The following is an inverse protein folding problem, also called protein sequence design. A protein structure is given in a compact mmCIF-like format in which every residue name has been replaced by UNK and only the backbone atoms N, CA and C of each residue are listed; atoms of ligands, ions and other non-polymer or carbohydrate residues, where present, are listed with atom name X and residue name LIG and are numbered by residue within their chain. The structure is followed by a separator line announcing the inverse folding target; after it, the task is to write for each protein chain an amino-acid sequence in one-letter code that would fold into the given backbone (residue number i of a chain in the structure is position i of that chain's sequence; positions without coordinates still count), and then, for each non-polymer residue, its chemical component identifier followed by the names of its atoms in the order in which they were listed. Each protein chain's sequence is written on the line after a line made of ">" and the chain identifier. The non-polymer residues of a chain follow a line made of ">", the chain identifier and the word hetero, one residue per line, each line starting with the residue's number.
data_IF_629184043124
#
_entry.id   IF_629184043124
#
_cell.length_a   1.000
_cell.length_b   1.000
_cell.length_c   1.000
_cell.angle_alpha   90.00
_cell.angle_beta   90.00
_cell.angle_gamma   90.00
#
_symmetry.space_group_name_H-M   'P 1'
#
loop_
_entity.id
_entity.type
_entity.pdbx_description
1 polymer ?
#
# COMPACT_ATOMS: atom_id res chain seq x y z
N UNK A 1 -12.79 -43.48 -44.49
CA UNK A 1 -12.76 -42.30 -44.40
C UNK A 1 -13.40 -41.68 -42.82
N UNK A 2 -12.50 -41.43 -41.77
CA UNK A 2 -13.43 -40.68 -40.70
C UNK A 2 -12.35 -39.35 -40.03
N UNK A 3 -13.11 -38.42 -40.87
CA UNK A 3 -12.62 -37.11 -40.41
C UNK A 3 -13.13 -36.66 -38.64
N UNK A 4 -11.68 -36.56 -37.64
CA UNK A 4 -11.34 -35.78 -36.98
C UNK A 4 -11.25 -34.56 -36.89
N UNK A 5 -12.50 -34.27 -36.22
CA UNK A 5 -12.83 -32.33 -36.34
C UNK A 5 -12.56 -32.53 -34.51
N UNK A 6 -11.22 -31.15 -34.56
CA UNK A 6 -10.07 -31.06 -33.77
C UNK A 6 -11.43 -29.79 -33.32
N UNK A 7 -11.83 -29.44 -32.69
CA UNK A 7 -12.71 -28.45 -31.47
C UNK A 7 -11.51 -27.91 -30.64
N UNK A 8 -10.64 -26.68 -31.38
CA UNK A 8 -9.97 -25.83 -30.80
C UNK A 8 -10.70 -24.54 -29.85
N UNK A 9 -10.98 -25.12 -28.27
CA UNK A 9 -11.85 -24.22 -27.59
C UNK A 9 -10.26 -23.32 -27.04
N UNK A 10 -10.48 -21.72 -27.87
CA UNK A 10 -9.91 -20.70 -27.57
C UNK A 10 -11.13 -20.32 -26.14
N UNK A 11 -10.27 -20.81 -24.78
CA UNK A 11 -10.34 -19.69 -23.92
C UNK A 11 -9.82 -18.36 -24.10
N UNK A 12 -10.66 -17.75 -24.09
CA UNK A 12 -10.72 -15.85 -23.96
C UNK A 12 -10.74 -16.05 -22.45
N UNK A 13 -9.65 -15.56 -21.91
CA UNK A 13 -9.62 -15.26 -20.85
C UNK A 13 -9.70 -13.71 -20.49
N UNK A 14 -11.69 -13.72 -20.70
CA UNK A 14 -11.59 -11.93 -20.41
C UNK A 14 -11.87 -12.16 -18.83
N UNK A 15 -10.72 -11.08 -18.82
CA UNK A 15 -10.89 -10.90 -17.20
C UNK A 15 -12.02 -9.50 -16.73
N UNK A 16 -12.77 -10.61 -16.52
CA UNK A 16 -13.96 -9.74 -15.29
C UNK A 16 -13.51 -8.30 -14.92
N UNK A 17 -13.05 -7.17 -15.22
CA UNK A 17 -12.68 -6.46 -13.99
C UNK A 17 -14.13 -5.96 -13.40
N UNK A 18 -13.96 -6.38 -12.46
CA UNK A 18 -15.69 -6.14 -11.73
C UNK A 18 -15.87 -4.83 -11.59
N UNK A 19 -16.51 -4.44 -12.35
CA UNK A 19 -16.77 -3.19 -11.88
C UNK A 19 -17.99 -3.00 -11.00
N UNK A 20 -17.21 -3.44 -9.57
CA UNK A 20 -18.64 -2.87 -8.71
C UNK A 20 -18.76 -1.46 -8.71
N UNK A 21 -20.43 -1.33 -9.35
CA UNK A 21 -20.87 0.04 -9.43
C UNK A 21 -20.82 0.58 -8.12
N UNK A 22 -19.94 1.52 -7.36
CA UNK A 22 -19.92 1.82 -6.32
C UNK A 22 -21.40 2.58 -6.31
N UNK A 23 -21.57 1.97 -4.92
CA UNK A 23 -23.44 2.22 -4.66
C UNK A 23 -23.09 4.48 -4.74
N UNK A 24 -24.29 5.07 -5.18
CA UNK A 24 -24.06 6.34 -5.29
C UNK A 24 -24.34 6.94 -4.12
N UNK A 25 -23.62 6.96 -2.84
CA UNK A 25 -23.94 7.78 -2.19
C UNK A 25 -23.77 8.95 -1.88
N UNK A 26 -24.81 9.96 -1.68
CA UNK A 26 -24.88 11.15 -1.55
C UNK A 26 -24.49 12.04 -0.36
N UNK A 27 -23.09 12.21 -0.33
CA UNK A 27 -22.24 12.65 0.84
C UNK A 27 -22.75 14.50 1.04
N UNK A 28 -22.95 14.47 2.36
CA UNK A 28 -22.84 16.16 2.88
C UNK A 28 -21.46 16.82 2.24
N UNK A 29 -21.71 18.06 2.31
CA UNK A 29 -20.69 18.61 2.65
C UNK A 29 -19.49 18.64 3.73
N UNK A 30 -18.54 18.33 3.62
CA UNK A 30 -17.44 18.32 4.25
C UNK A 30 -16.77 19.27 4.34
N UNK A 31 -16.46 20.26 5.67
CA UNK A 31 -15.57 20.54 6.08
C UNK A 31 -14.82 20.37 7.21
N UNK A 32 -13.64 20.61 6.58
CA UNK A 32 -12.11 20.13 7.98
C UNK A 32 -11.44 21.09 8.28
N UNK A 33 -11.30 20.75 9.52
CA UNK A 33 -10.31 21.79 10.57
C UNK A 33 -8.87 20.54 10.95
N UNK A 34 -7.89 21.13 10.64
CA UNK A 34 -6.43 20.50 10.56
C UNK A 34 -6.05 20.82 12.41
N UNK A 35 -6.06 19.62 13.10
CA UNK A 35 -5.62 19.65 14.40
C UNK A 35 -4.40 19.10 14.67
N UNK A 36 -3.87 18.64 14.18
CA UNK A 36 -2.36 18.49 13.98
C UNK A 36 -1.91 18.16 12.33
N UNK A 37 -0.56 18.47 12.39
CA UNK A 37 0.05 18.05 10.56
C UNK A 37 1.50 17.67 10.72
N UNK A 38 1.81 17.06 10.60
CA UNK A 38 3.26 16.71 10.63
C UNK A 38 4.13 16.64 9.24
N UNK A 39 5.46 17.09 9.00
CA UNK A 39 6.28 17.57 7.82
C UNK A 39 5.76 16.42 6.79
N UNK A 40 5.27 16.59 5.70
CA UNK A 40 5.46 15.34 4.47
C UNK A 40 5.79 16.22 3.24
N UNK A 41 6.36 15.54 2.26
CA UNK A 41 7.41 16.00 0.97
C UNK A 41 5.71 15.93 -0.19
N UNK A 42 6.03 16.60 -1.43
CA UNK A 42 4.98 16.89 -2.51
C UNK A 42 3.62 15.37 -2.80
N UNK A 43 3.02 15.92 -3.08
CA UNK A 43 2.04 15.01 -3.42
C UNK A 43 2.59 14.53 -5.09
N UNK A 44 2.90 12.99 -5.16
CA UNK A 44 3.66 12.44 -6.42
C UNK A 44 2.24 11.86 -6.96
N UNK A 45 2.57 11.41 -8.44
CA UNK A 45 1.51 10.20 -9.08
C UNK A 45 2.45 9.35 -9.94
N UNK A 46 1.75 7.89 -9.05
CA UNK A 46 1.98 6.87 -9.76
C UNK A 46 1.67 6.45 -11.15
N UNK A 47 0.06 7.19 -11.13
CA UNK A 47 -0.35 6.89 -12.78
C UNK A 47 -0.96 5.24 -12.91
N UNK A 48 -0.27 5.18 -14.18
CA UNK A 48 -1.26 3.64 -14.28
C UNK A 48 0.69 2.77 -13.74
N UNK A 49 0.93 2.82 -12.81
CA UNK A 49 1.98 1.42 -11.99
C UNK A 49 0.90 0.91 -11.04
N UNK A 50 1.41 0.05 -10.45
CA UNK A 50 0.61 -0.97 -9.41
C UNK A 50 1.94 -0.42 -8.30
N UNK A 51 2.10 0.42 -8.25
CA UNK A 51 3.76 0.52 -7.26
C UNK A 51 3.03 1.33 -5.81
N UNK A 52 2.01 1.53 -5.97
CA UNK A 52 1.99 2.52 -4.23
C UNK A 52 2.07 1.96 -2.96
N UNK A 53 3.08 1.36 -3.09
CA UNK A 53 3.59 0.44 -1.51
C UNK A 53 4.36 1.41 -2.27
N UNK A 54 5.50 1.44 -3.23
CA UNK A 54 6.82 2.07 -3.34
C UNK A 54 6.68 3.52 -2.94
N UNK A 55 5.68 4.26 -3.48
CA UNK A 55 5.65 5.74 -3.61
C UNK A 55 4.54 6.44 -2.01
N UNK A 56 4.41 4.97 -1.27
CA UNK A 56 3.42 5.60 -0.11
C UNK A 56 4.78 5.22 0.96
N UNK A 57 5.19 4.29 0.91
CA UNK A 57 6.25 3.93 1.97
C UNK A 57 7.78 4.89 1.83
N UNK A 58 8.17 4.87 0.67
CA UNK A 58 9.07 6.34 0.14
C UNK A 58 8.46 7.77 0.72
N UNK A 59 7.32 7.96 0.98
CA UNK A 59 7.08 9.34 1.23
C UNK A 59 6.70 9.34 2.81
N UNK A 60 6.58 7.97 3.42
CA UNK A 60 7.02 8.15 4.67
C UNK A 60 8.30 8.22 5.32
N UNK A 61 9.29 7.70 4.30
CA UNK A 61 10.92 7.56 4.28
C UNK A 61 11.72 8.86 4.58
N UNK A 62 10.50 9.50 3.64
CA UNK A 62 10.92 10.83 3.58
C UNK A 62 10.84 11.51 4.83
N UNK A 63 9.24 11.86 5.45
CA UNK A 63 8.88 12.14 6.40
C UNK A 63 10.39 11.95 7.51
N UNK A 64 10.38 10.76 7.59
CA UNK A 64 11.28 10.24 8.54
C UNK A 64 12.59 10.93 8.65
N UNK A 65 13.19 11.20 7.23
CA UNK A 65 14.63 11.80 7.31
C UNK A 65 14.11 13.44 7.63
N UNK A 66 13.06 13.73 7.43
CA UNK A 66 12.91 15.28 7.70
C UNK A 66 12.44 15.02 9.35
N UNK A 67 12.04 14.69 10.06
CA UNK A 67 12.00 14.33 11.77
C UNK A 67 13.69 13.55 12.34
N UNK A 68 14.17 12.70 11.71
CA UNK A 68 15.46 12.45 12.34
C UNK A 68 16.86 13.58 12.51
N UNK A 69 16.56 14.19 11.19
CA UNK A 69 17.70 15.22 11.09
C UNK A 69 16.97 17.09 10.97
N UNK A 70 16.06 17.06 11.99
CA UNK A 70 15.22 17.83 12.19
C UNK A 70 15.22 19.00 11.08
N UNK A 71 15.00 18.57 9.19
CA UNK A 71 14.98 19.74 8.54
C UNK A 71 13.15 20.72 8.27
N UNK A 72 13.48 21.71 8.72
CA UNK A 72 12.45 22.58 8.68
C UNK A 72 12.17 23.32 7.95
N UNK A 73 13.51 23.97 6.89
CA UNK A 73 13.14 24.40 5.37
C UNK A 73 12.55 23.24 4.16
N UNK A 74 11.45 23.84 3.65
CA UNK A 74 10.61 22.84 2.91
C UNK A 74 11.42 22.44 2.13
N UNK A 75 12.22 23.63 1.07
CA UNK A 75 13.19 23.57 -0.27
C UNK A 75 14.13 22.17 0.09
N UNK A 76 14.39 21.82 1.13
CA UNK A 76 15.23 21.11 1.41
C UNK A 76 15.03 19.52 2.01
N UNK A 77 13.62 19.43 1.49
CA UNK A 77 13.11 18.14 1.72
C UNK A 77 13.63 17.20 0.70
N UNK A 78 13.86 15.48 1.22
CA UNK A 78 14.31 14.88 0.35
C UNK A 78 13.26 14.80 -0.63
N UNK A 79 13.94 14.05 -1.93
CA UNK A 79 13.42 13.67 -2.92
C UNK A 79 13.68 12.13 -3.31
N UNK A 80 13.36 10.98 -3.07
CA UNK A 80 13.90 9.57 -3.15
C UNK A 80 13.12 9.24 -4.29
N UNK A 81 14.07 8.13 -4.97
CA UNK A 81 13.67 7.39 -6.15
C UNK A 81 12.86 6.77 -5.86
N UNK A 82 11.48 6.38 -6.06
CA UNK A 82 10.58 5.29 -6.04
C UNK A 82 10.88 3.71 -6.79
N UNK A 83 11.34 4.38 -8.15
CA UNK A 83 11.82 3.06 -8.71
C UNK A 83 13.39 2.66 -8.92
N UNK A 84 13.93 3.22 -8.06
CA UNK A 84 14.89 2.56 -7.36
C UNK A 84 14.88 1.25 -6.64
N UNK A 85 14.04 1.57 -5.79
CA UNK A 85 13.20 0.67 -4.57
C UNK A 85 12.77 -0.47 -5.80
N UNK A 86 11.65 0.25 -6.60
CA UNK A 86 10.69 -0.91 -7.55
C UNK A 86 11.56 -1.92 -7.90
N UNK A 87 12.65 -1.37 -8.90
CA UNK A 87 14.05 -2.12 -9.71
C UNK A 87 14.56 -3.43 -8.99
N UNK A 88 15.27 -3.08 -7.47
CA UNK A 88 15.69 -4.05 -6.72
C UNK A 88 14.21 -4.87 -6.42
N UNK A 89 13.27 -4.66 -5.88
CA UNK A 89 12.30 -4.99 -5.71
C UNK A 89 11.78 -6.39 -6.49
N UNK A 90 11.90 -6.04 -7.91
CA UNK A 90 11.30 -6.76 -8.43
C UNK A 90 12.35 -8.09 -9.28
N UNK A 91 13.76 -7.50 -9.25
CA UNK A 91 14.82 -8.27 -9.15
C UNK A 91 14.77 -9.53 -8.48
N UNK A 92 14.60 -9.28 -7.16
CA UNK A 92 14.64 -9.95 -5.81
C UNK A 92 13.33 -11.22 -5.69
N UNK A 93 12.65 -10.17 -6.26
CA UNK A 93 11.25 -11.11 -6.20
C UNK A 93 10.92 -12.26 -7.61
N UNK A 94 12.19 -12.01 -8.72
CA UNK A 94 12.22 -12.58 -9.94
C UNK A 94 13.16 -13.77 -9.50
N UNK A 95 14.33 -13.69 -8.51
CA UNK A 95 14.84 -14.76 -8.02
C UNK A 95 14.39 -15.55 -7.30
N UNK A 96 13.36 -15.26 -6.27
CA UNK A 96 12.32 -15.92 -5.07
C UNK A 96 11.40 -16.82 -6.16
N UNK A 97 11.03 -16.30 -7.13
CA UNK A 97 9.93 -16.49 -8.03
C UNK A 97 10.29 -17.68 -8.93
N UNK A 98 11.81 -17.77 -9.11
CA UNK A 98 12.44 -18.90 -10.34
C UNK A 98 12.83 -20.39 -9.08
N UNK A 99 13.20 -19.29 -7.71
CA UNK A 99 13.28 -20.85 -6.50
C UNK A 99 12.41 -21.75 -6.05
N UNK A 100 11.36 -20.90 -6.33
CA UNK A 100 9.94 -21.56 -5.96
C UNK A 100 9.05 -22.38 -7.27
N UNK A 101 10.13 -22.64 -8.29
CA UNK A 101 9.43 -23.12 -9.56
C UNK A 101 7.79 -21.85 -9.54
N UNK A 102 7.74 -21.20 -9.88
CA UNK A 102 6.75 -20.36 -9.73
C UNK A 102 5.40 -20.09 -9.14
N UNK A 103 5.54 -20.56 -7.81
CA UNK A 103 4.61 -20.83 -6.93
C UNK A 103 5.18 -19.62 -6.08
N UNK A 104 5.14 -18.82 -6.23
CA UNK A 104 4.95 -17.55 -5.58
C UNK A 104 4.00 -16.56 -7.01
N UNK A 105 3.42 -15.15 -6.09
CA UNK A 105 2.77 -14.18 -6.73
C UNK A 105 3.61 -13.52 -7.32
N UNK A 106 3.74 -13.01 -8.80
CA UNK A 106 4.51 -12.15 -9.54
C UNK A 106 3.93 -10.63 -10.47
N UNK A 107 4.20 -9.94 -9.81
CA UNK A 107 2.99 -8.62 -10.01
C UNK A 107 3.66 -6.94 -9.83
N UNK A 108 2.80 -6.32 -9.83
CA UNK A 108 3.64 -5.31 -9.33
C UNK A 108 3.29 -4.38 -8.21
N UNK A 109 2.50 -4.97 -7.15
CA UNK A 109 2.06 -4.97 -6.28
C UNK A 109 3.28 -5.64 -5.16
N UNK A 110 2.90 -4.51 -3.98
CA UNK A 110 4.44 -5.39 -3.10
C UNK A 110 3.74 -4.69 -1.38
N UNK A 111 4.39 -4.86 -0.69
CA UNK A 111 4.18 -4.14 0.83
C UNK A 111 5.01 -2.74 0.99
N UNK A 112 4.72 -2.19 2.13
CA UNK A 112 5.64 -1.04 2.61
C UNK A 112 6.95 -1.25 3.19
N UNK A 113 6.62 -2.52 3.90
CA UNK A 113 7.88 -3.30 4.22
C UNK A 113 9.00 -3.22 3.60
N UNK A 114 9.04 -3.97 1.85
CA UNK A 114 9.73 -3.88 1.11
C UNK A 114 10.72 -2.87 0.81
N UNK A 115 10.10 -1.60 0.91
CA UNK A 115 10.61 -0.73 0.72
C UNK A 115 12.10 -0.44 1.66
N UNK A 116 11.52 -0.93 3.23
CA UNK A 116 12.28 -0.92 4.38
C UNK A 116 13.30 -1.91 3.86
N UNK A 117 12.81 -3.20 3.42
CA UNK A 117 14.23 -4.34 3.26
C UNK A 117 14.98 -3.79 2.01
N UNK A 118 14.41 -2.97 0.86
CA UNK A 118 15.31 -2.67 -0.31
C UNK A 118 16.75 -1.21 0.13
N UNK A 119 15.89 -0.78 1.05
CA UNK A 119 16.69 0.32 1.72
C UNK A 119 17.86 -0.43 2.39
N UNK A 120 17.64 -1.34 3.05
CA UNK A 120 18.74 -2.19 4.38
C UNK A 120 19.69 -2.42 2.97
N UNK A 121 18.80 -3.39 2.44
CA UNK A 121 20.28 -3.98 1.39
C UNK A 121 20.89 -3.21 0.15
N UNK A 122 20.29 -2.50 -0.16
CA UNK A 122 20.60 -1.31 -1.33
C UNK A 122 20.95 -0.27 -1.59
N UNK A 123 20.64 0.53 -0.46
CA UNK A 123 20.87 1.83 0.51
C UNK A 123 19.90 2.73 -0.06
N UNK A 124 19.76 3.99 -1.06
CA UNK A 124 18.47 5.13 -1.01
C UNK A 124 19.29 6.51 -1.72
N UNK A 125 18.92 6.50 -2.62
CA UNK A 125 18.71 7.39 -4.09
C UNK A 125 18.25 7.92 -3.96
N UNK A 126 18.83 9.38 -4.81
CA UNK A 126 18.06 10.96 -4.80
C UNK A 126 16.51 10.52 -6.43
N UNK A 127 15.58 10.96 -6.33
CA UNK A 127 14.47 10.93 -7.45
C UNK A 127 15.53 11.49 -8.60
N UNK A 128 16.04 12.28 -8.97
CA UNK A 128 16.78 12.96 -9.85
C UNK A 128 17.85 11.85 -10.61
N UNK A 129 18.54 10.81 -9.90
CA UNK A 129 19.86 9.89 -9.82
C UNK A 129 19.13 8.96 -10.56
N UNK A 130 17.87 8.81 -10.38
CA UNK A 130 16.90 7.25 -10.77
C UNK A 130 15.13 7.75 -11.10
N UNK A 131 15.29 7.93 -12.13
CA UNK A 131 13.67 8.80 -12.22
C UNK A 131 12.93 7.78 -12.73
N UNK A 132 13.28 6.61 -13.50
CA UNK A 132 12.21 5.23 -13.61
C UNK A 132 11.37 5.01 -14.81
N UNK A 133 11.38 6.19 -15.84
CA UNK A 133 10.82 6.69 -16.78
C UNK A 133 11.19 6.87 -18.23
N UNK A 134 12.21 5.41 -18.43
CA UNK A 134 13.14 5.60 -19.70
C UNK A 134 12.47 5.41 -21.22
N UNK A 135 10.68 5.26 -21.02
CA UNK A 135 9.73 4.60 -22.11
C UNK A 135 9.17 5.99 -22.56
N UNK A 136 9.42 7.17 -22.27
CA UNK A 136 9.39 8.22 -22.99
C UNK A 136 7.79 8.94 -22.52
N UNK A 137 7.25 8.74 -21.31
CA UNK A 137 6.26 9.26 -20.50
C UNK A 137 6.76 10.27 -20.01
N UNK A 138 6.08 11.05 -19.08
CA UNK A 138 6.52 11.88 -18.25
C UNK A 138 5.55 11.27 -16.78
N UNK A 139 4.88 10.96 -16.96
CA UNK A 139 4.12 9.70 -15.85
C UNK A 139 4.45 8.33 -16.02
N UNK A 140 4.56 7.72 -14.79
CA UNK A 140 4.33 6.35 -14.89
C UNK A 140 3.32 5.24 -15.57
N UNK A 141 4.06 4.19 -16.61
CA UNK A 141 2.97 3.88 -17.28
C UNK A 141 3.39 2.49 -17.71
N UNK A 142 3.41 1.12 -16.45
CA UNK A 142 4.18 0.36 -16.75
C UNK A 142 3.46 -1.07 -17.14
N UNK A 143 2.05 -0.96 -17.04
CA UNK A 143 1.47 -2.34 -17.66
C UNK A 143 2.53 -3.02 -18.86
N UNK A 144 3.07 -2.47 -19.40
CA UNK A 144 4.05 -3.31 -21.04
C UNK A 144 5.08 -3.70 -20.19
N UNK A 145 5.87 -3.22 -19.26
CA UNK A 145 7.11 -3.49 -18.37
C UNK A 145 6.45 -5.29 -17.74
N UNK A 146 5.29 -4.57 -16.59
CA UNK A 146 4.40 -5.88 -15.94
C UNK A 146 4.61 -7.17 -17.06
N UNK A 147 4.12 -6.89 -17.98
CA UNK A 147 3.43 -7.93 -18.96
C UNK A 147 4.87 -9.13 -19.15
N UNK A 148 5.57 -8.16 -19.82
CA UNK A 148 7.08 -8.26 -20.13
C UNK A 148 7.82 -9.27 -19.20
N UNK A 149 8.22 -8.13 -17.97
CA UNK A 149 8.88 -9.02 -16.86
C UNK A 149 7.92 -10.57 -16.56
N UNK A 150 6.61 -10.58 -16.70
CA UNK A 150 6.00 -11.87 -16.13
C UNK A 150 6.21 -12.62 -17.25
N UNK A 151 5.78 -12.49 -18.27
CA UNK A 151 6.35 -13.49 -19.60
C UNK A 151 7.56 -14.00 -19.78
N UNK A 152 8.92 -12.97 -19.29
CA UNK A 152 10.04 -13.06 -19.35
C UNK A 152 10.73 -14.41 -18.36
N UNK A 153 9.81 -14.18 -16.58
CA UNK A 153 10.21 -15.17 -15.86
C UNK A 153 9.54 -16.20 -15.53
N UNK A 154 8.16 -16.34 -16.42
CA UNK A 154 7.54 -17.62 -16.72
C UNK A 154 8.42 -18.75 -17.89
N UNK A 155 8.52 -17.68 -19.07
CA UNK A 155 9.74 -19.12 -19.51
C UNK A 155 10.47 -19.51 -19.31
N UNK A 156 11.48 -18.51 -18.31
CA UNK A 156 12.51 -19.21 -17.35
C UNK A 156 12.06 -20.33 -16.77
N UNK A 157 10.92 -20.39 -15.69
CA UNK A 157 10.33 -21.42 -14.92
C UNK A 157 10.18 -22.45 -15.84
N UNK A 158 8.81 -22.36 -16.61
CA UNK A 158 8.66 -23.17 -17.73
C UNK A 158 9.79 -23.51 -18.18
N UNK A 159 11.29 -23.70 -18.60
CA UNK A 159 12.73 -24.41 -18.71
C UNK A 159 12.18 -25.71 -19.45
N UNK A 160 12.08 -26.57 -20.25
CA UNK A 160 12.23 -28.20 -20.81
C UNK A 160 13.10 -28.48 -20.42
N UNK A 161 14.63 -27.98 -20.42
CA UNK A 161 15.40 -28.44 -20.08
C UNK A 161 16.40 -28.51 -18.55
N UNK A 162 15.62 -28.13 -17.95
CA UNK A 162 15.19 -27.73 -16.28
C UNK A 162 16.20 -27.61 -15.19
N UNK A 163 17.61 -26.82 -15.99
CA UNK A 163 18.89 -27.03 -15.56
C UNK A 163 18.95 -25.06 -16.63
N UNK A 164 19.08 -24.27 -15.61
CA UNK A 164 19.31 -22.89 -16.11
C UNK A 164 20.31 -22.35 -15.74
N UNK A 165 20.20 -21.24 -16.90
CA UNK A 165 22.42 -20.63 -17.00
C UNK A 165 21.91 -19.21 -15.95
N UNK A 166 23.20 -18.76 -15.46
CA UNK A 166 22.62 -17.90 -14.91
C UNK A 166 22.56 -16.28 -15.96
N UNK A 167 22.51 -16.45 -17.18
CA UNK A 167 22.13 -15.65 -18.40
C UNK A 167 21.01 -14.94 -17.86
N UNK A 168 19.72 -15.81 -17.55
CA UNK A 168 18.46 -15.02 -17.43
C UNK A 168 18.03 -14.17 -16.18
N UNK A 169 19.33 -14.09 -15.06
CA UNK A 169 19.05 -12.93 -14.66
C UNK A 169 19.73 -11.88 -15.11
N UNK A 170 20.53 -12.00 -15.71
CA UNK A 170 21.08 -10.47 -16.81
C UNK A 170 19.89 -10.13 -17.97
N UNK A 171 19.43 -10.79 -17.93
CA UNK A 171 18.26 -10.91 -19.02
C UNK A 171 17.24 -9.90 -18.74
N UNK A 172 16.78 -10.38 -17.29
CA UNK A 172 15.99 -10.13 -16.40
C UNK A 172 16.11 -8.25 -15.87
N UNK A 173 17.21 -8.27 -15.67
CA UNK A 173 17.69 -6.62 -15.28
C UNK A 173 18.25 -6.02 -16.26
N UNK A 174 18.36 -6.35 -17.43
CA UNK A 174 18.47 -5.49 -18.75
C UNK A 174 17.11 -5.05 -19.41
N UNK A 175 15.69 -5.82 -18.97
CA UNK A 175 14.92 -5.35 -19.34
C UNK A 175 14.42 -4.45 -18.20
N UNK A 176 14.62 -4.64 -16.70
CA UNK A 176 14.03 -3.53 -15.81
C UNK A 176 15.41 -2.12 -16.52
N UNK A 177 16.54 -2.26 -16.80
CA UNK A 177 17.29 -0.94 -17.13
C UNK A 177 17.13 -0.66 -18.62
N UNK A 178 16.42 -1.02 -19.16
CA UNK A 178 16.20 -0.38 -19.97
C UNK A 178 14.59 0.55 -20.31
N UNK A 179 13.47 -0.05 -19.45
CA UNK A 179 12.06 0.71 -18.63
C UNK A 179 12.55 1.71 -17.74
N UNK A 180 13.67 1.08 -16.65
CA UNK A 180 13.74 2.05 -15.48
C UNK A 180 14.73 2.58 -15.15
N UNK A 181 16.13 2.21 -16.62
CA UNK A 181 17.17 2.62 -15.58
C UNK A 181 18.16 2.10 -15.07
N UNK A 182 19.40 2.24 -15.29
CA UNK A 182 20.89 1.40 -15.01
C UNK A 182 20.79 2.10 -12.89
N UNK A 183 20.64 0.98 -12.42
CA UNK A 183 21.45 1.70 -10.62
C UNK A 183 22.39 2.20 -10.91
N UNK A 184 22.70 3.57 -10.28
CA UNK A 184 23.83 4.56 -9.97
C UNK A 184 24.78 4.11 -9.16
N UNK A 185 25.92 3.78 -9.44
CA UNK A 185 26.81 3.23 -8.58
C UNK A 185 27.21 4.29 -7.49
N UNK A 186 27.55 5.35 -8.02
CA UNK A 186 27.52 6.91 -7.37
C UNK A 186 27.19 7.84 -7.76
N UNK A 187 26.47 9.33 -7.35
CA UNK A 187 26.15 10.36 -7.31
C UNK A 187 26.72 11.15 -6.41
N UNK A 188 26.48 12.67 -6.67
CA UNK A 188 26.62 13.86 -6.03
C UNK A 188 25.43 14.65 -5.83
N UNK A 189 25.72 14.80 -4.23
CA UNK A 189 24.96 15.41 -3.03
C UNK A 189 25.34 17.04 -2.54
N UNK A 190 24.82 18.11 -2.96
CA UNK A 190 25.11 19.08 -2.09
C UNK A 190 27.45 19.07 -2.74
N UNK A 191 27.64 18.68 -3.44
CA UNK A 191 29.45 18.52 -3.76
C UNK A 191 30.10 17.39 -3.06
N UNK A 192 29.26 16.44 -2.35
CA UNK A 192 29.46 15.19 -1.51
C UNK A 192 29.31 13.99 -2.72
N UNK A 193 30.09 13.16 -2.81
CA UNK A 193 30.05 11.70 -3.61
C UNK A 193 29.60 10.89 -2.64
N UNK A 194 28.66 10.27 -3.28
CA UNK A 194 27.84 8.84 -2.43
C UNK A 194 27.99 7.89 -3.18
N UNK A 195 28.28 6.62 -2.67
CA UNK A 195 27.30 5.51 -2.83
C UNK A 195 25.68 5.46 -2.81
N UNK A 196 24.64 4.49 -2.92
CA UNK A 196 23.45 4.47 -2.65
C UNK A 196 23.46 3.88 -0.96
N UNK A 197 24.61 3.22 -0.13
CA UNK A 197 24.66 2.63 0.88
C UNK A 197 25.14 3.67 1.54
N UNK A 198 26.03 4.48 1.47
CA UNK A 198 26.70 6.24 2.08
C UNK A 198 25.58 7.22 2.24
N UNK A 199 24.53 7.11 0.96
CA UNK A 199 24.01 8.35 1.03
C UNK A 199 22.66 8.32 2.22
N UNK A 200 22.22 6.42 2.24
CA UNK A 200 21.32 6.10 3.50
C UNK A 200 21.76 6.62 4.48
N UNK A 201 23.32 6.22 4.94
CA UNK A 201 23.89 6.25 6.47
C UNK A 201 24.03 7.50 6.65
N UNK A 202 24.70 8.51 5.37
CA UNK A 202 24.70 10.18 5.67
C UNK A 202 23.06 10.73 5.76
N UNK A 203 22.23 10.24 5.83
CA UNK A 203 20.90 10.45 6.31
C UNK A 203 20.81 9.90 7.65
N UNK A 204 21.26 9.59 8.58
CA UNK A 204 20.86 8.80 9.71
C UNK A 204 19.71 7.95 9.53
N UNK A 205 19.40 7.24 8.47
CA UNK A 205 18.47 6.40 8.50
C UNK A 205 18.72 5.11 8.35
N UNK A 206 17.87 4.31 9.72
CA UNK A 206 18.31 2.84 9.72
C UNK A 206 17.20 2.33 9.62
N UNK A 207 16.70 1.27 8.47
CA UNK A 207 15.73 0.65 8.58
C UNK A 207 15.48 -0.46 9.65
N UNK A 208 16.59 -0.66 10.45
CA UNK A 208 16.04 -1.56 11.64
C UNK A 208 15.33 -0.93 12.86
N UNK A 209 14.99 0.85 12.32
CA UNK A 209 14.52 1.60 13.56
C UNK A 209 13.01 1.11 14.00
N UNK A 210 12.05 0.34 12.77
CA UNK A 210 11.55 0.08 12.20
C UNK A 210 10.10 -1.14 12.81
N UNK A 211 8.48 -0.80 13.01
CA UNK A 211 8.07 -2.16 13.28
C UNK A 211 6.91 -2.11 12.06
N UNK A 212 6.33 -2.93 11.75
CA UNK A 212 5.12 -2.86 11.20
C UNK A 212 4.26 -4.19 12.01
N UNK A 213 3.19 -3.17 12.31
CA UNK A 213 1.58 -3.32 13.16
C UNK A 213 0.71 -4.50 12.22
N UNK A 214 -0.10 -5.00 12.90
CA UNK A 214 -1.05 -5.85 11.91
C UNK A 214 -2.51 -5.74 13.17
N UNK A 215 -3.79 -5.96 12.80
CA UNK A 215 -4.44 -6.61 13.80
C UNK A 215 -5.85 -7.51 13.53
N UNK A 216 -5.03 -9.22 13.57
CA UNK A 216 -6.16 -10.08 13.29
C UNK A 216 -6.25 -11.33 14.25
N UNK A 217 -7.55 -11.87 14.31
CA UNK A 217 -7.52 -13.16 15.55
C UNK A 217 -6.92 -14.54 15.39
N UNK A 218 -6.65 -14.58 14.01
CA UNK A 218 -5.94 -15.92 13.38
C UNK A 218 -4.86 -16.38 14.07
N UNK A 219 -4.03 -15.29 14.44
CA UNK A 219 -2.86 -15.41 14.81
C UNK A 219 -2.77 -15.10 16.46
N UNK A 220 -2.12 -15.38 17.51
CA UNK A 220 -2.01 -14.80 18.66
C UNK A 220 -1.57 -13.08 18.72
N UNK A 221 -2.27 -12.42 19.83
CA UNK A 221 -1.67 -10.95 19.40
C UNK A 221 -0.44 -11.27 20.06
N UNK A 222 0.29 -10.05 20.13
CA UNK A 222 1.81 -9.71 20.72
C UNK A 222 2.70 -10.68 20.22
N UNK A 223 2.61 -11.51 19.19
CA UNK A 223 3.43 -12.02 18.52
C UNK A 223 4.25 -11.96 16.94
N UNK A 224 4.92 -12.34 16.51
CA UNK A 224 5.36 -11.64 15.20
C UNK A 224 5.00 -12.86 14.42
N UNK A 225 4.60 -12.57 12.95
CA UNK A 225 3.69 -14.27 11.87
C UNK A 225 3.81 -13.39 10.67
N UNK A 226 4.10 -14.63 9.51
CA UNK A 226 4.18 -13.92 8.24
C UNK A 226 2.97 -13.54 7.77
N UNK A 227 2.60 -11.96 7.25
CA UNK A 227 1.44 -11.81 7.01
C UNK A 227 0.83 -12.26 5.75
N UNK A 228 -0.31 -13.09 5.86
CA UNK A 228 -0.14 -14.08 4.67
C UNK A 228 -1.91 -12.90 3.93
N UNK A 229 -0.95 -11.90 2.96
CA UNK A 229 -1.37 -11.21 1.83
C UNK A 229 -0.87 -11.54 0.47
N UNK A 230 -1.03 -11.40 -0.53
CA UNK A 230 -0.43 -12.03 -1.85
C UNK A 230 0.71 -11.32 -2.30
N UNK A 231 0.88 -10.07 -1.83
CA UNK A 231 2.02 -9.18 -2.21
C UNK A 231 2.97 -9.17 -1.01
N UNK A 232 2.89 -9.90 0.17
CA UNK A 232 3.55 -9.88 1.45
C UNK A 232 4.52 -11.06 0.48
N UNK A 233 4.98 -11.11 -0.25
CA UNK A 233 5.95 -12.30 -1.28
C UNK A 233 7.50 -12.61 -0.55
N UNK A 234 8.16 -11.55 0.06
CA UNK A 234 9.09 -11.65 0.86
C UNK A 234 8.64 -12.73 2.00
N UNK A 235 7.81 -12.84 2.68
CA UNK A 235 6.93 -13.44 4.21
C UNK A 235 7.54 -12.14 5.07
N UNK A 236 7.33 -11.51 5.14
CA UNK A 236 7.52 -10.18 6.05
C UNK A 236 6.55 -10.70 7.68
N UNK A 237 7.43 -10.46 8.51
CA UNK A 237 6.69 -11.05 9.67
C UNK A 237 6.42 -9.59 10.78
N UNK A 238 4.77 -9.10 10.88
CA UNK A 238 4.31 -8.12 11.15
C UNK A 238 3.69 -8.58 12.06
N UNK A 239 3.99 -7.73 13.93
CA UNK A 239 3.51 -7.65 14.70
C UNK A 239 1.99 -7.47 15.04
N UNK A 240 1.42 -8.32 15.93
CA UNK A 240 -0.02 -8.58 15.63
C UNK A 240 -0.59 -7.53 17.11
N UNK A 241 -1.53 -6.50 16.97
CA UNK A 241 -1.78 -6.41 18.11
C UNK A 241 -3.47 -6.22 18.08
N UNK A 242 -4.34 -6.02 19.35
CA UNK A 242 -5.33 -5.70 19.23
C UNK A 242 -5.47 -4.54 18.63
N UNK A 243 -7.05 -4.43 17.67
CA UNK A 243 -7.38 -3.33 17.20
C UNK A 243 -7.22 -2.02 17.29
N UNK A 244 -7.81 -1.87 19.09
CA UNK A 244 -8.48 -0.65 19.37
C UNK A 244 -6.61 -0.04 20.27
N UNK A 245 -5.99 -0.91 20.66
CA UNK A 245 -4.38 -0.55 20.79
C UNK A 245 -3.74 -0.38 19.47
N UNK A 246 -3.63 -0.68 18.80
CA UNK A 246 -3.17 -0.53 17.28
C UNK A 246 -3.74 0.78 16.71
N UNK A 247 -5.16 1.42 17.09
CA UNK A 247 -5.45 2.75 17.14
C UNK A 247 -4.91 3.98 17.93
N UNK A 248 -4.52 3.20 19.07
CA UNK A 248 -3.86 4.38 20.26
C UNK A 248 -2.81 4.61 20.16
N UNK A 249 -1.72 2.99 19.38
CA UNK A 249 -0.10 3.41 19.11
C UNK A 249 -0.45 4.57 18.05
N UNK A 250 -1.59 4.26 16.47
CA UNK A 250 -1.09 5.56 15.56
C UNK A 250 -1.28 6.74 16.12
N UNK A 251 -2.23 6.40 16.89
CA UNK A 251 -2.69 8.16 17.32
C UNK A 251 -1.82 9.16 18.33
N UNK A 252 -0.63 8.31 18.72
CA UNK A 252 0.30 8.33 19.82
C UNK A 252 1.09 9.19 18.77
N UNK A 253 1.47 8.39 17.61
CA UNK A 253 2.84 8.49 17.05
C UNK A 253 2.77 9.47 16.27
N UNK A 254 0.96 9.76 15.52
CA UNK A 254 0.97 11.07 15.34
C UNK A 254 1.42 12.33 15.90
N UNK A 255 0.75 12.65 17.34
CA UNK A 255 0.84 13.42 18.52
C UNK A 255 2.29 13.72 18.95
N UNK A 256 2.65 12.56 18.52
CA UNK A 256 4.51 12.56 19.07
C UNK A 256 5.57 13.05 17.83
N UNK A 257 4.84 13.59 16.59
CA UNK A 257 5.50 14.04 15.45
C UNK A 257 5.83 12.91 14.55
N UNK A 258 5.52 11.93 14.41
CA UNK A 258 5.51 10.80 13.55
C UNK A 258 4.84 10.75 12.54
N UNK A 259 5.17 10.01 11.07
CA UNK A 259 3.90 9.91 10.33
C UNK A 259 3.88 8.03 9.96
N UNK A 260 2.80 7.79 9.51
CA UNK A 260 2.66 6.20 9.23
C UNK A 260 2.67 5.76 8.22
N UNK A 261 3.00 4.90 7.56
CA UNK A 261 2.93 4.03 5.98
C UNK A 261 1.53 3.22 6.62
N UNK A 262 1.00 3.39 5.15
CA UNK A 262 -0.42 2.93 6.17
C UNK A 262 -0.91 1.96 4.77
N UNK A 263 -0.94 0.49 4.89
CA UNK A 263 -1.79 -0.48 4.06
C UNK A 263 -3.30 -0.64 4.09
N UNK A 264 -4.19 -0.25 3.66
CA UNK A 264 -5.61 -0.13 3.47
C UNK A 264 -6.30 -0.80 2.62
N UNK A 265 -7.30 -1.82 2.47
CA UNK A 265 -8.45 -1.96 1.58
C UNK A 265 -9.17 -0.09 1.37
N UNK A 266 -9.31 -0.06 -0.44
CA UNK A 266 -10.52 1.39 -0.51
C UNK A 266 -10.89 1.19 -1.63
N UNK A 267 -11.23 -0.12 -1.65
CA UNK A 267 -12.68 -1.31 -2.95
C UNK A 267 -14.35 0.08 -2.34
N UNK A 268 -13.91 0.36 -1.10
CA UNK A 268 -15.19 0.39 -0.14
C UNK A 268 -15.36 2.31 -1.23
N UNK A 269 -16.49 2.11 -0.66
CA UNK A 269 -17.96 2.62 -1.62
C UNK A 269 -17.60 4.47 -1.06
N UNK A 270 -17.15 4.32 0.51
CA UNK A 270 -16.53 5.90 1.30
C UNK A 270 -15.67 6.05 0.92
N UNK A 271 -15.05 5.52 -0.20
CA UNK A 271 -13.21 5.93 -0.44
C UNK A 271 -13.54 6.58 -1.89
N UNK A 272 -13.89 7.69 -1.97
CA UNK A 272 -14.60 8.64 -2.73
C UNK A 272 -13.11 9.47 -3.66
N UNK A 273 -13.15 9.91 -5.00
CA UNK A 273 -12.27 10.39 -5.70
C UNK A 273 -11.91 11.73 -5.02
N UNK A 274 -13.07 12.08 -4.53
CA UNK A 274 -12.79 14.04 -4.06
C UNK A 274 -11.95 14.03 -3.08
N UNK A 275 -11.29 12.74 -2.23
CA UNK A 275 -10.74 13.29 -1.03
C UNK A 275 -11.47 12.48 0.45
N UNK A 276 -12.53 11.77 0.21
CA UNK A 276 -13.43 11.67 1.46
C UNK A 276 -13.23 10.08 1.87
N UNK A 277 -12.51 9.51 2.39
CA UNK A 277 -12.90 8.23 3.01
C UNK A 277 -13.38 7.91 4.32
N UNK A 278 -15.16 7.39 4.09
CA UNK A 278 -15.83 7.13 5.63
C UNK A 278 -15.90 5.38 5.13
N UNK A 279 -16.75 4.77 6.24
CA UNK A 279 -17.00 3.63 6.60
C UNK A 279 -18.49 3.65 6.09
N UNK A 280 -19.01 3.52 4.96
CA UNK A 280 -20.50 3.78 4.78
C UNK A 280 -21.23 2.07 5.25
N UNK A 281 -22.08 2.37 5.99
CA UNK A 281 -23.09 1.23 6.23
C UNK A 281 -24.15 0.72 4.37
N UNK A 282 -23.15 -0.28 4.12
CA UNK A 282 -24.18 -0.41 2.45
C UNK A 282 -24.97 -1.77 3.29
N UNK A 283 -24.90 -2.29 4.12
CA UNK A 283 -25.76 -3.72 4.36
C UNK A 283 -27.09 -3.55 4.15
N UNK A 284 -27.38 -2.25 4.80
CA UNK A 284 -29.10 -2.05 4.09
C UNK A 284 -29.74 -1.78 2.53
N UNK A 285 -28.55 -2.18 1.93
CA UNK A 285 -29.24 -2.20 0.39
C UNK A 285 -28.87 -3.84 -0.27
N UNK A 286 -27.83 -4.75 0.75
CA UNK A 286 -27.93 -5.74 0.32
C UNK A 286 -29.18 -6.93 1.41
N UNK A 287 -30.39 -6.18 1.93
CA UNK A 287 -31.46 -7.40 2.45
C UNK A 287 -32.57 -8.30 1.91
N UNK A 288 -31.99 -8.16 0.85
CA UNK A 288 -33.25 -9.49 -0.02
C UNK A 288 -32.27 -10.70 0.10
N UNK A 289 -31.89 -11.82 1.08
CA UNK A 289 -31.15 -12.68 0.47
C UNK A 289 -30.91 -13.10 1.87
N UNK A 290 -30.99 -15.29 1.90
CA UNK A 290 -30.40 -15.24 2.57
C UNK A 290 -28.79 -15.12 3.10
N UNK A 291 -28.21 -15.51 3.87
CA UNK A 291 -26.66 -15.35 4.03
C UNK A 291 -26.24 -16.61 3.16
N UNK A 292 -26.77 -17.60 2.56
CA UNK A 292 -26.60 -18.54 1.38
C UNK A 292 -26.78 -18.14 0.65
N UNK A 293 -27.76 -17.48 -0.23
CA UNK A 293 -27.69 -16.91 -1.15
C UNK A 293 -26.66 -15.89 -1.75
N UNK A 294 -26.21 -14.94 -0.62
CA UNK A 294 -25.60 -13.76 -0.97
C UNK A 294 -23.82 -14.91 -0.97
N UNK A 295 -23.46 -15.90 -0.24
CA UNK A 295 -22.29 -17.10 -0.49
C UNK A 295 -22.53 -17.75 -2.16
N UNK A 296 -23.74 -17.90 -2.93
CA UNK A 296 -23.81 -18.96 -3.65
C UNK A 296 -23.48 -17.77 -5.30
N UNK A 297 -23.71 -16.52 -5.05
CA UNK A 297 -23.84 -15.30 -5.76
C UNK A 297 -24.57 -15.34 -7.28
N UNK A 298 -26.27 -16.07 -6.07
CA UNK A 298 -27.63 -15.68 -7.14
C UNK A 298 -28.42 -15.04 -6.45
N UNK A 299 -27.56 -13.61 -6.25
CA UNK A 299 -28.22 -12.29 -6.22
C UNK A 299 -28.35 -11.61 -7.03
N UNK A 300 -28.42 -11.31 -8.47
CA UNK A 300 -28.23 -10.78 -9.63
C UNK A 300 -29.53 -10.16 -9.61
N UNK A 301 -30.61 -10.45 -8.51
CA UNK A 301 -31.53 -9.44 -8.83
C UNK A 301 -31.30 -7.66 -8.28
N UNK A 302 -31.87 -7.09 -9.49
CA UNK A 302 -31.93 -5.61 -9.19
C UNK A 302 -31.46 -5.13 -7.46
N UNK A 303 -30.32 -4.41 -8.15
CA UNK A 303 -29.69 -3.25 -7.39
C UNK A 303 -31.05 -2.28 -6.95
N UNK A 304 -31.58 -2.96 -5.56
CA UNK A 304 -31.78 -1.87 -4.89
C UNK A 304 -30.68 -1.27 -4.69
N UNK A 305 -31.07 0.15 -5.05
CA UNK A 305 -30.47 1.46 -4.88
C UNK A 305 -30.31 1.81 -3.23
N UNK A 306 -28.96 1.55 -2.92
CA UNK A 306 -29.04 1.93 -1.81
C UNK A 306 -29.21 3.29 -1.19
N UNK A 307 -30.06 3.10 -0.63
CA UNK A 307 -30.67 4.53 -0.20
C UNK A 307 -30.09 4.64 1.46
N UNK A 308 -28.50 4.56 1.36
CA UNK A 308 -28.14 5.34 2.39
C UNK A 308 -28.96 6.56 3.46
N UNK A 309 -30.03 5.82 4.02
CA UNK A 309 -30.95 7.17 5.05
C UNK A 309 -30.27 8.75 4.62
N UNK A 310 -30.44 9.53 3.78
CA UNK A 310 -30.00 10.72 3.20
C UNK A 310 -30.21 11.02 4.53
N UNK A 311 -28.47 11.17 5.21
CA UNK A 311 -27.88 11.60 5.33
C UNK A 311 -28.63 13.49 5.50
N UNK A 312 -29.63 14.33 6.50
CA UNK A 312 -29.72 15.75 5.91
C UNK A 312 -28.59 16.15 5.38
N UNK A 313 -28.94 17.35 4.64
CA UNK A 313 -27.71 18.13 4.08
C UNK A 313 -27.17 18.20 5.11
N UNK A 314 -27.21 18.16 6.21
CA UNK A 314 -26.58 18.90 7.33
C UNK A 314 -26.07 17.97 8.75
N UNK A 315 -26.17 16.81 8.73
CA UNK A 315 -25.76 15.70 9.20
C UNK A 315 -25.04 15.08 8.76
N UNK A 316 -23.74 14.55 8.99
CA UNK A 316 -22.72 13.52 8.86
C UNK A 316 -23.29 12.27 8.56
N UNK A 317 -22.59 11.24 7.96
CA UNK A 317 -23.44 9.93 7.43
C UNK A 317 -23.31 9.23 8.80
N UNK A 318 -24.22 8.09 8.89
CA UNK A 318 -23.86 7.40 10.30
C UNK A 318 -22.48 6.47 9.62
N UNK A 319 -21.67 6.33 10.17
CA UNK A 319 -20.93 4.78 9.63
C UNK A 319 -20.98 3.59 10.46
N UNK A 320 -20.69 2.48 9.95
CA UNK A 320 -20.35 1.46 10.47
C UNK A 320 -19.35 1.43 11.79
N UNK A 321 -19.29 0.70 13.24
CA UNK A 321 -18.38 0.84 13.87
C UNK A 321 -17.80 -0.61 14.00
N UNK A 322 -16.22 -0.57 13.39
CA UNK A 322 -15.92 -1.50 13.20
C UNK A 322 -15.50 -2.27 14.35
N UNK A 323 -15.23 -3.65 14.58
CA UNK A 323 -14.53 -4.29 15.84
C UNK A 323 -13.47 -5.24 15.32
N UNK A 324 -12.85 -5.97 15.88
CA UNK A 324 -11.83 -6.81 15.78
C UNK A 324 -12.48 -8.21 15.52
N UNK A 325 -14.04 -8.37 15.55
CA UNK A 325 -14.38 -9.31 14.95
C UNK A 325 -14.51 -9.09 13.09
N UNK A 326 -15.62 -7.66 13.34
CA UNK A 326 -15.52 -7.69 12.04
C UNK A 326 -14.69 -7.49 11.10
N UNK A 327 -13.69 -7.14 11.72
CA UNK A 327 -12.50 -6.63 10.78
C UNK A 327 -11.83 -8.60 10.23
N UNK A 328 -11.74 -9.40 11.41
CA UNK A 328 -11.16 -10.33 10.66
C UNK A 328 -12.26 -11.51 9.83
N UNK A 329 -13.53 -11.16 10.17
CA UNK A 329 -14.78 -11.41 8.98
C UNK A 329 -14.23 -11.09 7.81
N UNK A 330 -13.98 -9.68 7.28
CA UNK A 330 -13.76 -9.13 6.28
C UNK A 330 -12.44 -9.81 5.60
N UNK A 331 -11.69 -9.95 6.47
CA UNK A 331 -10.44 -10.59 5.91
C UNK A 331 -10.14 -11.42 5.50
N UNK A 332 -11.22 -13.03 6.47
CA UNK A 332 -11.24 -14.20 6.11
C UNK A 332 -12.03 -14.57 4.36
N UNK A 333 -13.45 -13.52 4.75
CA UNK A 333 -14.28 -14.04 3.38
C UNK A 333 -13.45 -12.58 2.15
N UNK A 334 -12.86 -12.44 2.70
CA UNK A 334 -12.18 -10.90 1.13
C UNK A 334 -12.98 -10.03 0.44
N UNK A 335 -13.69 -9.36 1.45
CA UNK A 335 -14.34 -8.04 1.77
C UNK A 335 -13.56 -7.15 2.24
N UNK A 336 -12.55 -7.58 2.76
CA UNK A 336 -11.26 -6.70 3.36
C UNK A 336 -9.86 -7.33 2.60
N UNK A 337 -9.49 -6.49 1.65
CA UNK A 337 -8.69 -6.58 0.31
C UNK A 337 -7.36 -5.90 0.29
N UNK A 338 -6.09 -6.29 0.27
CA UNK A 338 -4.68 -5.47 0.33
C UNK A 338 -4.96 -5.13 -1.29
N UNK A 339 -5.21 -3.55 -1.02
CA UNK A 339 -5.43 -2.73 -2.41
C UNK A 339 -4.44 -1.92 -2.48
N UNK A 340 -4.20 -0.95 -1.42
CA UNK A 340 -3.56 0.57 -1.98
C UNK A 340 -2.30 1.02 -0.50
N UNK A 341 -1.55 1.07 -0.49
CA UNK A 341 -0.70 1.88 0.33
C UNK A 341 -0.85 3.74 0.20
N UNK A 342 -1.19 4.21 1.23
CA UNK A 342 -0.65 5.60 1.85
C UNK A 342 0.45 6.22 3.09
N UNK A 343 0.28 7.19 2.95
CA UNK A 343 0.64 7.60 4.37
C UNK A 343 -0.19 8.94 5.03
N UNK A 344 -0.41 8.28 6.26
CA UNK A 344 -0.95 8.86 7.45
C UNK A 344 0.36 10.01 8.04
N UNK A 345 -0.30 10.86 8.33
CA UNK A 345 0.61 12.06 8.43
C UNK A 345 -0.24 13.41 9.52
N UNK A 346 -1.37 12.69 10.02
CA UNK A 346 -2.04 14.12 10.88
C UNK A 346 -3.15 13.91 11.13
N UNK A 347 -3.91 14.77 11.91
CA UNK A 347 -5.00 14.86 12.48
C UNK A 347 -5.98 15.78 12.12
N UNK A 348 -7.27 15.46 11.76
CA UNK A 348 -8.25 16.58 11.39
C UNK A 348 -9.80 16.57 12.29
N UNK A 349 -10.75 17.37 12.46
CA UNK A 349 -11.95 17.10 12.59
C UNK A 349 -13.04 18.05 11.40
N UNK A 350 -14.00 17.46 11.26
CA UNK A 350 -15.20 17.64 10.62
C UNK A 350 -15.60 18.55 11.37
N UNK A 351 -17.01 19.46 10.64
CA UNK A 351 -17.63 20.56 11.99
C UNK A 351 -18.79 20.12 12.35
N UNK A 352 -19.10 18.65 12.47
CA UNK A 352 -19.93 18.14 13.72
C UNK A 352 -19.15 17.56 14.61
N UNK A 353 -17.30 17.52 14.89
CA UNK A 353 -16.59 17.47 15.66
C UNK A 353 -16.06 15.76 15.27
N UNK A 354 -16.64 15.08 14.32
CA UNK A 354 -16.04 13.44 14.14
C UNK A 354 -14.22 13.91 13.90
N UNK A 355 -13.64 12.95 14.46
CA UNK A 355 -12.00 12.83 13.87
C UNK A 355 -11.81 12.33 12.29
N UNK A 356 -10.84 12.58 12.19
CA UNK A 356 -10.56 12.30 10.58
C UNK A 356 -9.09 12.12 10.69
N UNK A 357 -8.28 11.69 9.91
CA UNK A 357 -6.94 11.65 9.65
C UNK A 357 -6.69 12.35 8.41
N UNK A 358 -5.57 13.19 8.03
CA UNK A 358 -5.45 13.40 7.38
C UNK A 358 -4.09 12.23 6.40
N UNK A 359 -4.69 12.09 4.92
CA UNK A 359 -4.05 10.99 4.33
C UNK A 359 -3.44 11.63 3.10
N UNK A 360 -2.08 10.99 3.21
CA UNK A 360 -0.96 11.38 2.03
C UNK A 360 -1.58 10.39 0.75
N UNK A 361 -1.82 10.82 -0.49
CA UNK A 361 -2.10 9.52 -1.65
C UNK A 361 -0.96 9.82 -2.81
N UNK A 362 -0.84 8.82 -4.08
CA UNK A 362 -0.19 8.96 -4.80
C UNK A 362 -0.67 9.17 -6.20
N UNK A 363 -1.66 9.67 -6.04
CA UNK A 363 -2.55 10.06 -7.56
C UNK A 363 -2.12 11.77 -7.94
N UNK A 364 -1.46 12.47 -7.81
CA UNK A 364 -1.35 13.71 -8.22
C UNK A 364 -2.08 15.06 -7.54
N UNK A 365 -2.02 16.01 -7.38
CA UNK A 365 -3.29 16.58 -7.11
C UNK A 365 -4.26 16.91 -7.49
N UNK A 366 -5.01 15.63 -7.09
CA UNK A 366 -6.45 14.98 -7.83
C UNK A 366 -7.56 15.65 -6.74
N UNK A 367 -8.65 15.94 -7.07
CA UNK A 367 -9.76 15.93 -6.41
C UNK A 367 -10.08 17.15 -5.12
N UNK A 368 -11.06 17.30 -4.89
CA UNK A 368 -11.59 18.38 -3.67
C UNK A 368 -10.14 18.97 -3.08
N UNK A 369 -9.49 17.88 -2.26
CA UNK A 369 -8.48 18.53 -1.73
C UNK A 369 -7.22 18.17 -2.19
N UNK A 370 -6.82 18.40 -3.39
CA UNK A 370 -5.47 18.18 -4.09
C UNK A 370 -4.77 17.08 -4.00
N UNK A 371 -4.83 15.69 -3.56
CA UNK A 371 -4.58 14.83 -3.73
C UNK A 371 -4.39 14.16 -1.80
N UNK A 372 -5.19 15.02 -1.03
CA UNK A 372 -5.29 14.34 0.51
C UNK A 372 -6.64 13.91 0.53
N UNK A 373 -6.73 12.83 1.29
CA UNK A 373 -7.86 12.10 1.91
C UNK A 373 -7.74 12.52 3.16
N UNK A 374 -9.40 12.69 3.46
CA UNK A 374 -9.61 12.72 4.71
C UNK A 374 -10.33 11.43 5.49
N UNK A 375 -9.59 10.31 5.82
CA UNK A 375 -10.42 9.72 6.49
C UNK A 375 -10.92 9.55 7.77
N UNK A 376 -11.78 8.64 7.79
CA UNK A 376 -12.39 9.38 9.25
C UNK A 376 -11.94 8.01 9.63
N UNK A 377 -12.05 7.97 11.66
CA UNK A 377 -11.26 7.49 12.38
C UNK A 377 -12.03 5.84 12.15
N UNK A 378 -12.93 5.76 12.13
CA UNK A 378 -13.75 4.50 11.45
C UNK A 378 -13.34 3.33 10.12
N UNK A 379 -13.23 4.28 9.18
CA UNK A 379 -12.75 3.88 8.20
C UNK A 379 -11.14 3.34 8.38
N UNK A 380 -10.03 4.23 8.97
CA UNK A 380 -9.21 3.83 9.30
C UNK A 380 -9.02 2.01 9.76
N UNK A 381 -9.89 2.48 11.05
CA UNK A 381 -9.96 0.99 12.30
C UNK A 381 -10.47 0.10 11.85
N UNK A 382 -11.83 0.19 10.38
CA UNK A 382 -12.37 -0.84 9.95
C UNK A 382 -11.27 -1.24 8.77
N UNK A 383 -10.43 -0.63 7.88
CA UNK A 383 -10.03 -0.96 6.88
C UNK A 383 -8.65 -0.77 6.47
N UNK A 384 -7.78 -0.65 7.62
CA UNK A 384 -6.12 -1.09 7.81
C UNK A 384 -5.91 -2.51 7.50
N UNK A 385 -4.99 -2.50 6.80
CA UNK A 385 -4.23 -4.22 7.02
C UNK A 385 -3.16 -4.30 7.92
N UNK A 386 -2.40 -3.06 7.37
CA UNK A 386 -0.82 -2.49 8.39
C UNK A 386 -0.80 -1.26 8.81
N UNK A 387 -0.10 -0.67 9.54
CA UNK A 387 1.12 0.00 9.51
C UNK A 387 2.26 -0.04 9.61
N UNK A 388 3.37 0.58 9.25
CA UNK A 388 4.45 1.10 9.93
C UNK A 388 4.99 2.04 10.69
N UNK A 389 5.62 2.14 11.33
CA UNK A 389 6.30 3.24 12.64
C UNK A 389 7.33 2.63 12.59
N UNK A 390 8.15 3.90 13.25
CA UNK A 390 9.26 3.87 13.82
C UNK A 390 8.84 3.56 15.40
N UNK A 391 10.28 2.41 15.66
CA UNK A 391 10.12 2.06 17.48
C UNK A 391 9.77 2.77 18.24
N UNK A 392 10.34 4.09 18.45
CA UNK A 392 10.42 5.02 19.21
C UNK A 392 9.01 5.89 19.05
N UNK A 393 7.88 5.67 18.21
CA UNK A 393 6.55 5.94 18.07
C UNK A 393 5.60 5.31 18.58
N UNK A 394 6.22 3.71 19.58
CA UNK A 394 5.45 3.01 20.33
C UNK A 394 5.46 3.59 21.78
N UNK A 395 4.17 3.74 22.27
CA UNK A 395 4.06 3.96 24.26
C UNK A 395 4.68 3.28 24.84
N UNK A 396 5.53 4.14 25.55
CA UNK A 396 6.27 3.42 26.71
C UNK A 396 5.54 1.95 27.14
N UNK A 397 4.72 2.53 27.93
CA UNK A 397 4.08 1.34 28.56
C UNK A 397 3.58 0.55 27.97
N UNK A 398 3.18 0.71 26.40
CA UNK A 398 3.54 -0.42 25.55
C UNK A 398 4.20 -1.75 25.21
N UNK A 399 5.68 -0.72 24.85
CA UNK A 399 6.61 -1.22 25.01
C UNK A 399 7.26 -2.48 26.57
N UNK A 400 7.12 -1.75 27.78
CA UNK A 400 7.28 -2.37 28.56
C UNK A 400 6.15 -3.49 29.25
N UNK A 401 5.10 -3.57 28.74
CA UNK A 401 4.09 -4.40 28.66
C UNK A 401 4.73 -5.62 27.41
N UNK A 402 4.99 -5.28 26.54
CA UNK A 402 5.42 -6.07 25.01
C UNK A 402 6.69 -5.68 24.57
N UNK A 403 7.63 -6.03 25.05
CA UNK A 403 9.17 -6.05 24.83
C UNK A 403 9.58 -6.81 23.64
N UNK A 404 9.06 -7.84 23.30
CA UNK A 404 8.89 -8.57 21.79
C UNK A 404 8.72 -7.89 20.97
N UNK A 405 7.82 -6.58 21.41
CA UNK A 405 7.79 -5.62 19.42
C UNK A 405 8.91 -5.52 18.69
N UNK A 406 10.06 -4.99 19.88
CA UNK A 406 11.78 -4.50 19.63
C UNK A 406 12.51 -5.37 19.13
N UNK A 407 12.43 -6.63 18.83
CA UNK A 407 12.89 -8.00 18.31
C UNK A 407 12.58 -8.32 16.96
N UNK A 408 12.45 -7.55 15.85
CA UNK A 408 11.91 -8.02 14.66
C UNK A 408 13.92 -8.16 14.20
#
# INVERSE_FOLDING_TARGET
>A
MKKSLVVLSAFLAAGLAANAQKANVDFPEYKFTTVLENPVTSIKNQHRSGTCWAYSAISFVESEVIRINNITDPEKYPDFSEFFVVSHSYSDRADKYVMLDGNLTFGAGSQGEDVLDVIRLYGLVPQAEMTGMNYGSDLPAQNELDAVLRAYIDAVVKNPNKVLTTAWKRGFQAILDEYLGEYPKTFVVDGVEYTPESYRDALNFNPDDYVTLTSYTHHPFYTYFPFEVADNWRWDQFYNVPIDEMMEILDYALENGYTISWGADVSEPGFTRDGLAILVDVSASNNSGSDQERWVGKSEDKQAKAKAKKAGKNNPIVELVPTQETRQIGFMNKTITDDHGMQIYGIAKDQWGGKYYLVKNSWGETGKYKGVWYASEAFVKGQTLDIAIHKSALPKEFVEKHPNVMNK
#
